data_IF_650766784008
#
_entry.id   IF_650766784008
#
_cell.length_a   1.000
_cell.length_b   1.000
_cell.length_c   1.000
_cell.angle_alpha   90.00
_cell.angle_beta   90.00
_cell.angle_gamma   90.00
#
_symmetry.space_group_name_H-M   'P 1'
#
loop_
_entity.id
_entity.type
_entity.pdbx_description
1 polymer ?
#
# COMPACT_ATOMS: atom_id res chain seq x y z
N UNK A 1 -11.33 6.09 -16.84
CA UNK A 1 -10.13 7.05 -16.83
C UNK A 1 -9.86 7.92 -15.44
N UNK A 2 -8.51 8.04 -14.93
CA UNK A 2 -8.80 9.09 -14.14
C UNK A 2 -8.22 10.74 -14.38
N UNK A 3 -8.48 11.40 -14.07
CA UNK A 3 -7.17 12.83 -14.18
C UNK A 3 -7.19 13.25 -13.17
N UNK A 4 -5.59 14.09 -12.74
CA UNK A 4 -5.14 14.47 -11.59
C UNK A 4 -4.38 15.40 -12.36
N UNK A 5 -4.68 16.75 -12.13
CA UNK A 5 -3.99 17.45 -12.71
C UNK A 5 -3.91 17.50 -14.04
N UNK A 6 -2.87 18.18 -15.00
CA UNK A 6 -2.09 17.55 -15.87
C UNK A 6 -2.49 15.75 -16.75
N UNK A 7 -1.90 15.13 -15.34
CA UNK A 7 -2.18 14.04 -15.06
C UNK A 7 -3.48 13.06 -16.01
N UNK A 8 -3.30 11.83 -16.82
CA UNK A 8 -4.36 11.36 -17.41
C UNK A 8 -4.23 9.87 -16.87
N UNK A 9 -4.96 9.11 -16.37
CA UNK A 9 -4.50 7.62 -15.82
C UNK A 9 -5.67 6.94 -16.89
N UNK A 10 -5.43 6.15 -17.94
CA UNK A 10 -6.59 5.34 -18.52
C UNK A 10 -6.49 3.81 -18.05
N UNK A 11 -7.50 3.25 -17.81
CA UNK A 11 -7.51 1.74 -17.19
C UNK A 11 -8.63 0.90 -18.37
N UNK A 12 -8.21 -0.34 -18.13
CA UNK A 12 -9.04 -1.35 -18.65
C UNK A 12 -9.82 -1.91 -17.41
N UNK A 13 -10.71 -2.68 -17.72
CA UNK A 13 -11.65 -3.15 -16.52
C UNK A 13 -12.17 -4.56 -16.98
N UNK A 14 -12.42 -5.47 -15.73
CA UNK A 14 -12.78 -6.69 -16.25
C UNK A 14 -13.12 -6.92 -14.58
N UNK A 15 -14.70 -7.99 -15.19
CA UNK A 15 -15.50 -8.10 -13.63
C UNK A 15 -15.43 -9.85 -13.44
N UNK A 16 -15.26 -10.17 -12.51
CA UNK A 16 -15.62 -11.93 -12.39
C UNK A 16 -16.03 -12.18 -10.96
N UNK A 17 -16.51 -13.47 -10.84
CA UNK A 17 -17.65 -13.47 -10.36
C UNK A 17 -18.85 -12.80 -9.81
N UNK A 18 -19.46 -13.18 -9.03
CA UNK A 18 -20.47 -12.46 -8.46
C UNK A 18 -21.14 -11.74 -6.88
N UNK A 19 -19.62 -11.38 -6.84
CA UNK A 19 -19.65 -10.70 -5.20
C UNK A 19 -20.44 -9.84 -5.16
N UNK A 20 -21.39 -9.60 -4.13
CA UNK A 20 -22.26 -9.25 -3.58
C UNK A 20 -21.41 -7.32 -3.38
N UNK A 21 -22.55 -6.02 -3.74
CA UNK A 21 -21.58 -5.31 -3.02
C UNK A 21 -21.55 -4.90 -1.43
N UNK A 22 -20.56 -4.24 -1.61
CA UNK A 22 -19.60 -4.12 -0.10
C UNK A 22 -18.81 -5.12 0.21
N UNK A 23 -18.87 -6.19 -0.66
CA UNK A 23 -17.70 -7.59 -0.20
C UNK A 23 -16.97 -7.71 -1.73
N UNK A 24 -16.68 -6.69 -2.62
CA UNK A 24 -16.71 -6.91 -3.89
C UNK A 24 -14.88 -6.64 -3.70
N UNK A 25 -13.95 -7.06 -4.04
CA UNK A 25 -12.32 -6.82 -4.02
C UNK A 25 -12.07 -6.12 -5.13
N UNK A 26 -11.29 -5.57 -5.31
CA UNK A 26 -10.56 -4.61 -6.52
C UNK A 26 -9.25 -5.17 -6.67
N UNK A 27 -8.89 -5.57 -7.70
CA UNK A 27 -7.28 -5.62 -8.43
C UNK A 27 -6.53 -4.91 -8.99
N UNK A 28 -6.13 -4.13 -8.88
CA UNK A 28 -5.01 -3.30 -9.37
C UNK A 28 -3.36 -4.01 -9.86
N UNK A 29 -3.65 -4.09 -11.56
CA UNK A 29 -2.30 -5.06 -11.87
C UNK A 29 -2.08 -3.98 -12.65
N UNK A 30 -0.52 -3.88 -12.53
CA UNK A 30 0.55 -2.59 -13.22
C UNK A 30 0.83 -3.46 -14.72
N UNK A 31 0.84 -2.96 -15.68
CA UNK A 31 2.06 -3.10 -17.37
C UNK A 31 3.35 -3.21 -16.96
N UNK A 32 4.05 -3.58 -17.76
CA UNK A 32 5.35 -3.31 -17.68
C UNK A 32 6.21 -3.07 -19.02
N UNK A 33 7.25 -3.04 -19.77
CA UNK A 33 7.82 -1.52 -20.26
C UNK A 33 8.70 -0.57 -19.55
N UNK A 34 8.04 0.58 -19.82
CA UNK A 34 9.09 2.00 -18.97
C UNK A 34 9.70 2.66 -20.20
N UNK A 35 11.07 2.89 -19.99
CA UNK A 35 11.64 4.33 -21.00
C UNK A 35 11.23 3.44 -22.52
N UNK A 36 10.38 3.33 -23.12
CA UNK A 36 9.95 2.70 -24.18
C UNK A 36 9.35 3.77 -24.98
N UNK A 37 9.10 3.98 -26.91
CA UNK A 37 8.33 4.20 -27.21
C UNK A 37 6.39 3.85 -26.85
N UNK A 38 5.50 4.93 -26.68
CA UNK A 38 4.02 4.88 -26.38
C UNK A 38 3.44 3.24 -26.93
N UNK A 39 3.94 3.78 -28.41
CA UNK A 39 3.30 1.88 -28.80
C UNK A 39 3.44 0.83 -27.79
N UNK A 40 4.15 0.81 -27.44
CA UNK A 40 5.35 -0.72 -26.78
C UNK A 40 4.74 -0.59 -25.23
N UNK A 41 4.36 0.13 -24.87
CA UNK A 41 3.69 0.43 -23.53
C UNK A 41 2.39 -0.09 -22.97
N UNK A 42 1.21 0.98 -24.29
CA UNK A 42 0.24 0.90 -25.23
C UNK A 42 -0.01 -0.91 -25.18
N UNK A 43 0.80 -1.66 -25.53
CA UNK A 43 0.64 -3.01 -26.01
C UNK A 43 0.92 -3.87 -24.64
N UNK A 44 1.92 -3.41 -23.97
CA UNK A 44 2.07 -4.12 -22.55
C UNK A 44 1.05 -3.53 -21.98
N UNK A 45 -0.01 -3.00 -21.74
CA UNK A 45 -0.81 -2.58 -21.08
C UNK A 45 -2.25 -3.52 -21.09
N UNK A 46 -2.71 -3.60 -22.29
CA UNK A 46 -3.63 -4.21 -23.42
C UNK A 46 -3.33 -5.66 -23.60
N UNK A 47 -2.16 -6.48 -22.68
CA UNK A 47 -1.56 -7.26 -22.44
C UNK A 47 -2.00 -7.96 -21.27
N UNK A 48 -1.76 -6.76 -19.98
CA UNK A 48 -2.18 -6.91 -18.74
C UNK A 48 -3.26 -7.35 -18.15
N UNK A 49 -4.27 -6.79 -18.90
CA UNK A 49 -5.87 -6.77 -18.20
C UNK A 49 -5.71 -8.39 -18.83
N UNK A 50 -5.47 -9.31 -19.51
CA UNK A 50 -5.38 -10.59 -20.02
C UNK A 50 -4.50 -11.56 -19.35
N UNK A 51 -3.66 -11.34 -18.01
CA UNK A 51 -2.62 -12.16 -17.75
C UNK A 51 -3.58 -13.11 -16.66
N UNK A 52 -4.10 -12.11 -15.47
CA UNK A 52 -4.65 -12.68 -14.39
C UNK A 52 -6.02 -12.68 -14.07
N UNK A 53 -6.75 -13.90 -13.54
CA UNK A 53 -7.95 -14.14 -13.66
C UNK A 53 -8.20 -13.95 -11.68
N UNK A 54 -8.45 -13.25 -11.04
CA UNK A 54 -8.94 -13.55 -9.98
C UNK A 54 -10.62 -14.32 -9.49
N UNK A 55 -10.85 -15.28 -8.97
CA UNK A 55 -11.82 -15.61 -8.33
C UNK A 55 -12.75 -14.18 -8.55
N UNK A 56 -13.09 -13.84 -8.37
CA UNK A 56 -14.24 -12.25 -8.14
C UNK A 56 -13.73 -11.04 -7.65
N UNK A 57 -14.35 -10.20 -8.09
CA UNK A 57 -14.29 -8.58 -7.78
C UNK A 57 -13.82 -8.31 -9.19
N UNK A 58 -13.45 -6.81 -9.18
CA UNK A 58 -12.91 -5.85 -10.09
C UNK A 58 -11.47 -6.13 -10.82
N UNK A 59 -11.18 -6.44 -11.90
CA UNK A 59 -9.59 -6.87 -12.08
C UNK A 59 -9.64 -4.96 -13.14
N UNK A 60 -8.19 -4.41 -12.99
CA UNK A 60 -8.02 -3.45 -13.40
C UNK A 60 -6.79 -3.25 -13.73
N UNK A 61 -6.36 -2.96 -15.12
CA UNK A 61 -4.87 -3.18 -15.74
C UNK A 61 -4.90 -1.28 -15.96
N UNK A 62 -4.20 -0.25 -15.10
CA UNK A 62 -4.04 0.73 -15.60
C UNK A 62 -3.33 1.06 -17.05
N UNK A 63 -3.31 2.18 -17.27
CA UNK A 63 -1.86 2.64 -18.59
C UNK A 63 -1.20 3.77 -17.73
N UNK A 64 -0.09 3.56 -17.20
CA UNK A 64 0.82 4.75 -16.41
C UNK A 64 0.64 5.74 -17.44
N UNK A 65 0.84 7.02 -17.13
CA UNK A 65 0.54 8.29 -17.50
C UNK A 65 1.71 9.06 -18.09
N UNK A 66 3.03 7.96 -18.21
CA UNK A 66 4.01 8.15 -19.05
C UNK A 66 4.80 6.98 -19.34
N UNK A 67 5.56 7.67 -20.14
CA UNK A 67 6.28 6.42 -21.29
C UNK A 67 8.05 6.38 -20.58
N UNK A 68 7.95 7.01 -19.51
CA UNK A 68 9.37 7.20 -18.83
C UNK A 68 9.57 5.61 -18.00
N UNK A 69 11.15 5.79 -17.92
CA UNK A 69 11.44 4.13 -17.05
C UNK A 69 10.79 3.86 -15.62
N UNK A 70 10.88 5.14 -15.25
CA UNK A 70 10.36 5.31 -13.31
C UNK A 70 8.26 5.63 -13.66
N UNK A 71 7.44 5.19 -15.18
CA UNK A 71 6.61 5.27 -14.79
C UNK A 71 5.55 4.83 -13.55
N UNK A 72 5.86 4.50 -12.73
CA UNK A 72 4.73 3.82 -11.69
C UNK A 72 5.44 4.34 -10.25
N UNK A 73 7.15 4.93 -10.50
CA UNK A 73 7.38 5.62 -8.97
C UNK A 73 7.17 6.81 -8.95
N UNK A 74 6.27 6.98 -9.68
CA UNK A 74 6.01 9.21 -9.74
C UNK A 74 5.38 9.19 -8.53
N UNK A 75 5.23 10.51 -8.10
CA UNK A 75 4.53 10.81 -6.88
C UNK A 75 2.79 11.17 -7.19
N UNK A 76 2.85 11.10 -8.60
CA UNK A 76 1.72 11.80 -9.32
C UNK A 76 0.95 10.76 -9.07
N UNK A 77 1.28 9.33 -9.64
CA UNK A 77 0.81 7.71 -9.20
C UNK A 77 0.03 7.45 -7.94
N UNK A 78 0.44 7.72 -6.50
CA UNK A 78 -0.36 7.90 -5.22
C UNK A 78 -1.77 8.85 -5.66
N UNK A 79 -1.57 9.77 -5.98
CA UNK A 79 -2.86 10.43 -5.98
C UNK A 79 -3.87 9.72 -7.23
N UNK A 80 -3.45 9.58 -8.31
CA UNK A 80 -4.23 8.87 -9.02
C UNK A 80 -4.57 7.21 -8.64
N UNK A 81 -4.18 6.95 -8.02
CA UNK A 81 -4.55 5.61 -7.45
C UNK A 81 -5.67 5.39 -6.02
N UNK A 82 -5.28 6.83 -5.44
CA UNK A 82 -5.63 7.06 -4.40
C UNK A 82 -7.44 7.55 -5.03
N UNK A 83 -7.60 8.51 -5.87
CA UNK A 83 -8.80 8.57 -6.86
C UNK A 83 -9.61 7.41 -7.16
N UNK A 84 -8.78 6.46 -8.28
CA UNK A 84 -9.11 5.44 -8.49
C UNK A 84 -9.86 4.73 -7.92
N UNK A 85 -9.38 3.92 -6.41
CA UNK A 85 -10.14 3.25 -5.15
C UNK A 85 -11.20 4.17 -4.76
N UNK A 86 -11.08 5.58 -4.61
CA UNK A 86 -12.16 6.14 -3.87
C UNK A 86 -13.44 5.86 -4.88
N UNK A 87 -13.34 6.40 -6.22
CA UNK A 87 -14.49 5.83 -6.76
C UNK A 87 -14.71 4.66 -7.24
N UNK A 88 -13.82 3.50 -6.93
CA UNK A 88 -14.96 2.46 -6.80
C UNK A 88 -15.64 2.08 -5.94
N UNK A 89 -14.78 2.75 -4.62
CA UNK A 89 -15.70 2.40 -3.26
C UNK A 89 -16.78 3.28 -3.23
N UNK A 90 -17.09 4.20 -3.94
CA UNK A 90 -18.04 5.18 -3.43
C UNK A 90 -19.27 4.52 -4.83
N UNK A 91 -18.40 3.99 -6.12
CA UNK A 91 -19.79 3.27 -7.07
C UNK A 91 -20.21 2.18 -7.49
N UNK A 92 -18.76 1.74 -6.93
CA UNK A 92 -18.92 0.31 -7.59
C UNK A 92 -19.10 -0.43 -5.95
N UNK A 93 -19.06 -0.41 -4.99
CA UNK A 93 -19.39 -1.13 -4.03
C UNK A 93 -18.15 -2.05 -3.72
N UNK A 94 -16.98 -1.61 -3.96
CA UNK A 94 -15.55 -2.29 -3.61
C UNK A 94 -15.52 -2.19 -2.28
N UNK A 95 -15.07 -3.79 -1.70
CA UNK A 95 -14.82 -3.27 -0.45
C UNK A 95 -13.54 -2.66 0.24
N UNK A 96 -13.45 -1.93 0.79
CA UNK A 96 -12.52 -0.77 0.75
C UNK A 96 -11.06 -2.02 1.93
N UNK A 97 -11.72 -2.87 2.27
CA UNK A 97 -10.30 -3.44 2.80
C UNK A 97 -10.12 -5.11 2.09
N UNK A 98 -10.46 -5.08 0.96
CA UNK A 98 -10.42 -5.76 -0.33
C UNK A 98 -9.40 -5.50 -1.83
N UNK A 99 -8.53 -4.88 -1.16
CA UNK A 99 -7.67 -3.89 -2.69
C UNK A 99 -6.40 -4.16 -2.80
N UNK A 100 -6.35 -4.96 -3.55
CA UNK A 100 -4.97 -5.89 -3.82
C UNK A 100 -4.15 -4.89 -5.25
N UNK A 101 -3.19 -4.98 -4.95
CA UNK A 101 -1.82 -4.77 -5.92
C UNK A 101 -0.85 -5.80 -6.71
N UNK A 102 -0.94 -5.60 -8.00
CA UNK A 102 0.14 -6.70 -8.40
C UNK A 102 0.99 -5.83 -9.82
N UNK A 103 1.72 -6.15 -9.80
CA UNK A 103 2.29 -5.61 -11.39
C UNK A 103 3.51 -6.33 -11.73
N UNK A 104 3.86 -6.74 -13.10
CA UNK A 104 4.73 -7.38 -14.01
C UNK A 104 5.90 -6.11 -14.83
N UNK A 105 7.03 -7.23 -14.31
CA UNK A 105 8.46 -6.58 -14.83
C UNK A 105 8.42 -4.88 -13.77
N UNK A 106 8.31 -3.77 -15.17
CA UNK A 106 8.22 -2.31 -14.85
C UNK A 106 7.05 -2.34 -13.96
N UNK A 107 6.14 -2.68 -14.10
CA UNK A 107 4.74 -2.41 -12.78
C UNK A 107 5.12 -3.45 -11.66
N UNK A 108 6.23 -4.70 -11.80
CA UNK A 108 6.59 -5.20 -10.51
C UNK A 108 7.51 -3.75 -9.74
N UNK A 109 8.04 -3.22 -10.46
CA UNK A 109 8.88 -2.10 -9.68
C UNK A 109 8.22 -1.11 -9.37
N UNK A 110 7.36 -1.27 -9.73
CA UNK A 110 5.81 -0.34 -9.20
C UNK A 110 5.17 -0.72 -8.26
N UNK A 111 4.91 -2.06 -7.93
CA UNK A 111 4.63 -2.69 -7.14
C UNK A 111 5.56 -2.16 -5.47
N UNK A 112 6.56 -2.58 -5.71
CA UNK A 112 8.17 -2.28 -4.86
C UNK A 112 8.02 -1.05 -4.08
N UNK A 113 7.63 0.23 -5.19
CA UNK A 113 7.60 1.53 -4.91
C UNK A 113 6.21 1.73 -4.02
N UNK A 114 4.80 1.13 -4.34
CA UNK A 114 3.91 1.71 -4.11
C UNK A 114 3.32 0.56 -2.93
N UNK A 115 3.30 -0.39 -2.77
CA UNK A 115 3.21 -1.22 -1.52
C UNK A 115 3.59 -0.55 -0.36
N UNK A 116 4.92 -0.45 0.08
CA UNK A 116 5.37 0.00 1.15
C UNK A 116 4.56 1.56 1.21
N UNK A 117 4.76 2.59 0.02
CA UNK A 117 4.08 3.54 0.44
C UNK A 117 2.66 4.31 0.80
N UNK A 118 1.97 3.23 -0.24
CA UNK A 118 0.38 3.53 0.27
C UNK A 118 -0.05 1.48 1.04
N UNK A 119 1.09 1.54 1.90
CA UNK A 119 0.55 0.04 2.56
C UNK A 119 -0.96 -0.07 3.69
N UNK A 120 -1.27 1.39 3.51
CA UNK A 120 -2.44 1.14 4.49
C UNK A 120 -3.61 1.28 3.32
N UNK A 121 -3.67 1.09 2.41
CA UNK A 121 -4.21 1.23 0.98
C UNK A 121 -4.74 -0.29 0.91
N UNK A 122 -3.65 -1.21 1.11
CA UNK A 122 -3.94 -2.64 0.16
C UNK A 122 -4.14 -3.66 1.22
N UNK A 123 -5.08 -4.91 0.82
CA UNK A 123 -4.93 -5.75 1.31
C UNK A 123 -3.65 -6.65 1.25
N UNK A 124 -3.03 -6.58 0.37
CA UNK A 124 -2.28 -7.47 -0.22
C UNK A 124 -1.37 -7.06 -1.38
N UNK A 125 -0.52 -7.24 -1.46
CA UNK A 125 0.76 -6.65 -2.93
C UNK A 125 1.43 -7.87 -3.67
N UNK A 126 1.57 -7.83 -4.62
CA UNK A 126 2.62 -8.93 -5.21
C UNK A 126 3.25 -8.51 -6.51
N UNK A 127 4.13 -8.41 -6.21
CA UNK A 127 5.73 -8.20 -7.10
C UNK A 127 5.92 -9.28 -7.97
N UNK A 128 6.65 -9.13 -9.58
CA UNK A 128 6.63 -10.49 -10.12
C UNK A 128 7.43 -9.46 -11.33
N UNK A 129 8.61 -10.31 -11.26
CA UNK A 129 10.29 -9.91 -12.47
C UNK A 129 10.01 -8.63 -11.95
N UNK A 130 10.04 -7.76 -10.65
CA UNK A 130 10.44 -6.20 -11.13
C UNK A 130 11.84 -6.21 -10.20
N UNK A 131 12.04 -4.89 -10.03
CA UNK A 131 13.13 -4.28 -9.38
C UNK A 131 12.98 -2.99 -8.44
N UNK A 132 12.73 -3.65 -7.04
CA UNK A 132 12.60 -2.36 -6.05
C UNK A 132 13.10 -1.01 -6.10
N UNK A 133 13.97 -0.76 -6.90
CA UNK A 133 15.33 0.34 -6.74
C UNK A 133 15.76 0.72 -5.28
N UNK A 134 14.59 1.48 -5.14
CA UNK A 134 15.11 2.91 -3.54
C UNK A 134 14.49 2.28 -3.28
N UNK A 135 13.31 1.57 -3.09
CA UNK A 135 12.41 1.02 -2.20
C UNK A 135 12.47 0.27 -1.08
N UNK A 136 12.27 0.42 0.58
CA UNK A 136 12.61 -0.09 1.64
C UNK A 136 11.55 -0.97 2.12
N UNK A 137 11.47 -2.12 2.87
CA UNK A 137 10.24 -2.71 2.98
C UNK A 137 9.73 -2.56 4.87
N UNK A 138 10.11 -1.24 5.23
CA UNK A 138 9.82 -0.80 6.92
C UNK A 138 8.37 -1.03 6.36
N UNK A 139 7.59 -0.12 5.98
CA UNK A 139 6.32 0.36 5.82
C UNK A 139 5.37 -1.16 5.32
N UNK A 140 6.01 -2.56 5.09
CA UNK A 140 5.14 -3.64 4.63
C UNK A 140 4.84 -4.35 6.23
N UNK A 141 5.18 -3.73 7.02
CA UNK A 141 4.92 -4.17 8.59
C UNK A 141 3.61 -5.19 8.46
N UNK A 142 2.86 -4.61 8.03
CA UNK A 142 1.26 -4.63 7.90
C UNK A 142 0.56 -4.89 7.01
N UNK A 143 1.15 -4.68 5.85
CA UNK A 143 1.09 -5.64 4.15
C UNK A 143 1.35 -6.54 4.17
N UNK A 144 0.61 -8.28 3.53
CA UNK A 144 1.40 -9.23 3.33
C UNK A 144 1.95 -8.82 1.72
N UNK A 145 3.12 -9.28 1.39
CA UNK A 145 3.67 -9.00 0.15
C UNK A 145 4.62 -10.24 -0.53
N UNK A 146 3.60 -10.28 -1.69
CA UNK A 146 4.49 -11.64 -2.56
C UNK A 146 5.05 -11.32 -3.48
N UNK A 147 6.52 -11.92 -3.63
CA UNK A 147 7.90 -11.69 -4.53
C UNK A 147 7.47 -12.92 -5.46
N UNK A 148 7.80 -12.95 -6.82
CA UNK A 148 7.93 -14.01 -7.31
C UNK A 148 8.78 -13.26 -9.00
N UNK A 149 9.64 -13.90 -8.60
CA UNK A 149 11.19 -13.96 -9.97
C UNK A 149 11.46 -15.23 -10.17
N UNK A 150 11.66 -15.01 -11.97
CA UNK A 150 12.40 -16.24 -12.29
C UNK A 150 13.69 -15.79 -11.88
N UNK A 151 14.62 -17.00 -11.69
CA UNK A 151 16.03 -17.68 -11.38
C UNK A 151 17.17 -17.24 -12.42
N UNK A 152 16.54 -17.19 -13.67
CA UNK A 152 17.22 -16.80 -14.20
C UNK A 152 17.51 -15.12 -15.51
N UNK A 153 16.45 -14.58 -14.69
CA UNK A 153 16.13 -13.06 -14.86
C UNK A 153 17.17 -12.21 -14.54
N UNK A 154 18.31 -12.17 -15.11
CA UNK A 154 19.43 -11.56 -14.85
C UNK A 154 19.97 -9.83 -15.03
N UNK A 155 19.01 -9.71 -16.01
CA UNK A 155 18.67 -8.26 -16.67
C UNK A 155 18.11 -7.65 -15.03
N UNK A 156 19.52 -6.11 -15.08
CA UNK A 156 19.68 -5.47 -13.78
C UNK A 156 19.48 -5.90 -12.71
N UNK A 157 20.18 -7.31 -12.29
CA UNK A 157 20.51 -8.34 -11.16
C UNK A 157 19.00 -8.02 -10.64
N UNK A 158 18.02 -8.71 -10.84
CA UNK A 158 16.48 -8.96 -10.67
C UNK A 158 16.63 -9.92 -9.76
N UNK A 159 17.27 -10.98 -10.23
CA UNK A 159 16.94 -12.52 -9.55
C UNK A 159 18.06 -12.77 -8.15
N UNK A 160 19.26 -11.77 -8.32
CA UNK A 160 20.16 -11.40 -7.01
C UNK A 160 19.47 -10.45 -6.20
N UNK A 161 18.76 -9.44 -6.61
CA UNK A 161 17.93 -8.55 -6.01
C UNK A 161 16.92 -9.28 -4.93
N UNK A 162 16.22 -9.93 -5.91
CA UNK A 162 15.09 -10.72 -5.49
C UNK A 162 15.63 -11.83 -4.38
N UNK A 163 16.32 -12.48 -4.19
CA UNK A 163 17.45 -13.42 -3.30
C UNK A 163 17.53 -12.31 -2.13
N UNK A 164 18.15 -11.54 -2.31
CA UNK A 164 18.50 -10.34 -0.95
C UNK A 164 16.75 -9.76 -0.31
N UNK A 165 16.25 -9.21 -1.13
CA UNK A 165 14.46 -8.90 -0.44
C UNK A 165 14.24 -10.20 0.37
N UNK A 166 14.00 -11.49 -0.08
CA UNK A 166 13.76 -12.89 0.28
C UNK A 166 14.72 -12.69 1.83
N UNK A 167 15.87 -12.69 1.43
CA UNK A 167 16.54 -13.00 3.23
C UNK A 167 15.95 -11.51 3.83
N UNK A 168 15.68 -10.72 3.45
CA UNK A 168 15.49 -9.38 4.08
C UNK A 168 14.23 -10.09 5.05
N UNK A 169 13.20 -9.85 3.96
CA UNK A 169 11.50 -10.30 4.52
C UNK A 169 11.37 -10.89 5.39
N UNK A 170 12.33 -12.19 5.23
CA UNK A 170 12.56 -13.74 6.20
C UNK A 170 13.13 -12.83 7.55
N UNK A 171 13.94 -12.62 7.68
CA UNK A 171 14.59 -11.53 8.98
C UNK A 171 13.66 -10.68 9.74
N UNK A 172 13.06 -9.83 8.47
CA UNK A 172 11.99 -8.81 9.22
C UNK A 172 10.62 -9.63 10.24
N UNK A 173 10.31 -10.15 9.42
CA UNK A 173 9.33 -11.62 9.88
C UNK A 173 9.49 -12.13 11.09
N UNK A 174 10.68 -12.89 11.30
CA UNK A 174 11.48 -13.51 12.39
C UNK A 174 11.64 -12.69 13.26
N UNK A 175 12.43 -11.19 13.58
CA UNK A 175 11.93 -10.45 14.34
C UNK A 175 10.68 -9.25 14.75
N UNK A 176 9.46 -10.03 13.76
CA UNK A 176 8.05 -9.26 13.92
C UNK A 176 7.58 -10.52 13.69
N UNK A 177 7.23 -11.27 14.18
CA UNK A 177 6.31 -12.92 13.49
C UNK A 177 4.64 -12.56 13.25
N UNK A 178 4.34 -11.21 13.87
CA UNK A 178 2.99 -10.55 14.21
C UNK A 178 2.47 -9.64 12.37
N UNK A 179 4.06 -9.12 11.99
CA UNK A 179 3.75 -8.51 10.88
C UNK A 179 4.84 -9.19 9.44
N UNK A 180 5.03 -8.40 8.41
CA UNK A 180 5.87 -8.82 7.52
C UNK A 180 5.70 -9.67 6.75
N UNK A 181 4.46 -10.37 6.86
CA UNK A 181 3.82 -11.81 6.11
C UNK A 181 4.32 -11.52 4.60
N UNK A 182 4.74 -12.56 4.37
CA UNK A 182 5.32 -12.96 2.99
C UNK A 182 4.86 -14.04 2.19
N UNK A 183 5.32 -14.06 1.04
CA UNK A 183 5.45 -15.73 -0.19
C UNK A 183 6.21 -15.07 -1.26
N UNK A 184 7.52 -15.78 -0.78
CA UNK A 184 8.65 -15.37 -1.87
C UNK A 184 8.93 -16.91 -2.78
N UNK A 185 8.79 -16.85 -4.02
CA UNK A 185 8.65 -17.68 -4.96
C UNK A 185 10.01 -17.33 -5.93
N UNK A 186 11.06 -17.43 -5.97
CA UNK A 186 11.82 -17.94 -7.45
C UNK A 186 12.03 -18.93 -8.07
N UNK A 187 11.67 -19.17 -9.29
CA UNK A 187 11.74 -20.40 -9.97
C UNK A 187 13.28 -20.26 -10.87
N UNK A 188 13.41 -21.39 -10.23
CA UNK A 188 15.25 -21.67 -10.69
C UNK A 188 15.49 -21.77 -12.47
N UNK A 189 14.95 -22.20 -13.21
CA UNK A 189 14.56 -22.36 -14.18
C UNK A 189 14.07 -21.76 -15.26
N UNK A 190 13.09 -20.84 -14.73
CA UNK A 190 12.63 -19.41 -15.42
C UNK A 190 13.55 -17.87 -15.68
N UNK A 191 13.35 -17.30 -17.22
CA UNK A 191 13.77 -16.08 -17.27
C UNK A 191 12.78 -14.87 -16.57
N UNK A 192 12.99 -13.83 -17.37
CA UNK A 192 11.91 -12.67 -17.42
C UNK A 192 10.40 -13.15 -17.29
N UNK A 193 10.22 -13.79 -17.81
CA UNK A 193 8.59 -14.58 -18.17
C UNK A 193 8.66 -15.46 -17.59
N UNK A 194 7.52 -15.69 -16.54
CA UNK A 194 7.26 -16.84 -15.60
C UNK A 194 6.22 -17.96 -15.79
N UNK A 195 5.69 -17.61 -17.29
CA UNK A 195 5.10 -18.27 -17.60
C UNK A 195 3.40 -18.53 -16.78
N UNK A 196 3.21 -17.66 -16.30
CA UNK A 196 1.73 -17.31 -15.04
C UNK A 196 2.04 -18.26 -14.22
N UNK A 197 3.24 -18.73 -13.43
CA UNK A 197 3.37 -19.50 -12.69
C UNK A 197 3.10 -18.71 -11.06
N UNK A 198 3.09 -17.63 -11.27
CA UNK A 198 3.32 -16.49 -10.59
C UNK A 198 1.72 -16.36 -10.39
N UNK A 199 0.93 -16.90 -10.95
CA UNK A 199 -0.67 -16.62 -10.85
C UNK A 199 -0.95 -17.58 -9.59
N UNK A 200 -0.36 -17.95 -9.13
CA UNK A 200 -0.36 -18.37 -7.71
C UNK A 200 -0.31 -17.21 -6.31
N UNK A 201 0.00 -16.68 -6.67
CA UNK A 201 -0.41 -15.49 -6.13
C UNK A 201 -1.62 -14.92 -5.83
N UNK A 202 -2.43 -14.85 -6.76
CA UNK A 202 -3.95 -14.59 -6.69
C UNK A 202 -4.65 -15.45 -5.77
N UNK A 203 -4.84 -16.64 -5.19
CA UNK A 203 -5.29 -16.54 -4.11
C UNK A 203 -4.98 -16.72 -2.73
N UNK A 204 -3.45 -17.00 -2.56
CA UNK A 204 -2.83 -16.44 -1.95
C UNK A 204 -3.13 -15.19 -1.11
N UNK A 205 -3.22 -13.75 -2.40
CA UNK A 205 -3.62 -12.33 -1.93
C UNK A 205 -4.93 -12.31 -1.40
N UNK A 206 -5.75 -13.01 -1.82
CA UNK A 206 -7.34 -13.23 -1.82
C UNK A 206 -7.49 -13.34 -0.02
N UNK A 207 -6.72 -14.22 0.68
CA UNK A 207 -6.68 -14.53 1.42
C UNK A 207 -6.66 -13.63 2.94
N UNK A 208 -6.29 -12.49 2.44
CA UNK A 208 -6.08 -11.31 3.42
C UNK A 208 -6.99 -10.20 3.26
N UNK A 209 -7.46 -9.39 3.96
CA UNK A 209 -8.05 -8.52 4.63
C UNK A 209 -7.11 -7.35 5.46
N UNK A 210 -7.24 -6.02 5.00
CA UNK A 210 -6.84 -4.98 5.31
C UNK A 210 -7.16 -4.63 6.52
N UNK A 211 -6.59 -4.61 7.94
CA UNK A 211 -6.64 -3.55 9.07
C UNK A 211 -6.54 -2.69 8.59
N UNK A 212 -7.75 -1.71 8.66
CA UNK A 212 -7.22 -0.27 8.76
C UNK A 212 -6.63 0.03 10.08
N UNK A 213 -7.11 -0.61 11.05
CA UNK A 213 -6.65 -0.02 12.42
C UNK A 213 -5.40 -0.87 13.29
N UNK A 214 -4.38 -0.88 12.61
CA UNK A 214 -3.78 -2.01 13.25
C UNK A 214 -2.56 -1.28 14.94
N UNK A 215 -2.79 -2.10 15.56
CA UNK A 215 -2.08 -1.60 17.00
C UNK A 215 -0.31 -1.74 16.74
N UNK A 216 -0.04 -2.03 15.73
CA UNK A 216 1.18 -1.47 15.53
C UNK A 216 1.98 -1.00 14.03
N UNK A 217 2.46 0.21 14.28
CA UNK A 217 2.89 0.69 12.80
C UNK A 217 4.27 0.98 12.83
N UNK A 218 4.88 1.09 11.49
CA UNK A 218 6.38 1.38 11.29
C UNK A 218 6.14 2.49 10.04
N UNK A 219 6.27 3.49 10.08
CA UNK A 219 6.23 4.40 8.83
C UNK A 219 7.75 5.37 8.90
N UNK A 220 8.32 4.73 7.21
CA UNK A 220 9.28 5.75 7.17
C UNK A 220 9.22 6.29 5.87
N UNK A 221 8.96 7.66 5.88
CA UNK A 221 9.21 8.45 5.00
C UNK A 221 10.67 8.39 3.72
N UNK A 222 10.56 8.02 2.52
CA UNK A 222 10.69 7.94 1.58
C UNK A 222 11.79 9.10 0.72
N UNK A 223 11.53 8.72 -0.59
CA UNK A 223 11.73 10.09 -1.42
C UNK A 223 10.43 10.53 -1.80
N UNK A 224 9.23 9.63 -1.92
CA UNK A 224 8.14 9.86 -2.09
C UNK A 224 7.54 10.29 -1.03
N UNK A 225 7.12 11.24 -0.43
CA UNK A 225 6.66 11.99 1.56
C UNK A 225 4.84 11.85 1.31
N UNK A 226 4.39 11.00 1.79
CA UNK A 226 3.07 11.04 2.64
C UNK A 226 2.81 11.56 3.84
N UNK A 227 1.33 12.17 3.67
CA UNK A 227 1.31 12.85 5.36
C UNK A 227 0.66 12.15 5.63
N UNK A 228 -0.10 11.11 5.59
CA UNK A 228 -0.70 10.31 6.27
C UNK A 228 -0.46 8.63 5.68
N UNK A 229 -0.50 7.84 7.00
CA UNK A 229 -0.20 6.47 7.59
C UNK A 229 -1.32 5.73 8.13
N UNK A 230 -2.00 4.98 7.29
CA UNK A 230 -3.20 4.50 8.97
C UNK A 230 -3.90 5.68 9.73
N UNK A 231 -3.48 5.48 10.92
CA UNK A 231 -3.86 6.48 11.85
C UNK A 231 -3.34 7.90 12.35
N UNK A 232 -1.88 7.85 11.86
CA UNK A 232 -1.24 8.68 11.88
C UNK A 232 -1.13 9.74 10.74
N UNK A 233 -1.18 10.78 10.93
CA UNK A 233 -0.85 11.91 10.35
C UNK A 233 0.23 13.17 10.52
N UNK A 234 1.46 13.42 9.51
CA UNK A 234 2.06 14.52 9.90
C UNK A 234 1.37 15.90 9.19
N UNK A 235 1.29 16.74 9.69
CA UNK A 235 1.10 17.97 8.97
C UNK A 235 1.73 18.41 7.50
N UNK A 236 0.94 19.10 6.32
CA UNK A 236 2.33 18.97 5.35
C UNK A 236 3.46 19.55 5.37
N UNK A 237 2.88 20.86 5.91
CA UNK A 237 4.20 22.10 6.11
C UNK A 237 5.45 21.38 7.09
N UNK A 238 4.93 20.43 7.59
CA UNK A 238 6.25 19.56 8.43
C UNK A 238 6.65 18.20 7.77
N UNK A 239 6.66 17.80 6.71
CA UNK A 239 7.04 16.61 5.61
C UNK A 239 8.43 16.66 5.71
N UNK A 240 9.33 15.66 6.04
CA UNK A 240 10.56 15.93 5.63
C UNK A 240 11.18 14.28 5.04
N UNK A 241 11.65 13.83 4.22
CA UNK A 241 13.03 12.91 3.82
C UNK A 241 13.15 12.42 5.17
N UNK A 242 12.84 10.90 5.49
CA UNK A 242 13.72 9.92 6.34
C UNK A 242 13.26 10.31 7.86
N UNK A 243 12.19 10.75 7.84
CA UNK A 243 11.26 10.90 8.63
C UNK A 243 10.91 9.68 9.44
N UNK A 244 11.07 8.87 10.28
CA UNK A 244 10.57 7.51 11.06
C UNK A 244 9.61 7.72 12.42
N UNK A 245 8.67 6.51 12.18
CA UNK A 245 7.88 6.70 13.47
C UNK A 245 7.52 4.94 13.70
N UNK A 246 7.23 4.75 14.92
CA UNK A 246 6.78 3.46 15.36
C UNK A 246 5.83 3.45 16.48
N UNK A 247 4.76 3.57 16.28
CA UNK A 247 3.45 2.90 17.41
C UNK A 247 3.18 2.25 17.59
N UNK A 248 2.77 2.18 18.94
CA UNK A 248 2.49 1.20 19.12
C UNK A 248 1.22 1.18 20.31
N UNK A 249 0.04 0.24 20.38
CA UNK A 249 -1.44 0.84 21.01
C UNK A 249 -1.29 -0.87 21.79
N UNK A 250 -1.28 -0.60 22.90
CA UNK A 250 -1.75 -1.50 24.28
C UNK A 250 -2.86 -0.94 24.99
N UNK A 251 -4.22 -1.68 25.34
CA UNK A 251 -5.11 -1.20 25.97
C UNK A 251 -5.17 0.21 25.88
N UNK A 252 -5.65 1.13 26.34
CA UNK A 252 -5.75 2.76 26.08
C UNK A 252 -4.18 3.33 25.97
N UNK A 253 -3.34 2.84 25.81
CA UNK A 253 -2.01 3.30 25.96
C UNK A 253 -1.14 3.44 24.49
N UNK A 254 -0.92 4.42 24.18
CA UNK A 254 -0.14 4.65 22.39
C UNK A 254 1.66 5.21 22.91
N UNK A 255 2.26 4.31 22.12
CA UNK A 255 3.98 4.70 23.13
C UNK A 255 4.46 4.70 21.28
N UNK A 256 5.15 5.42 21.02
CA UNK A 256 5.76 6.32 20.14
C UNK A 256 7.08 5.97 19.81
N UNK A 257 8.10 5.87 19.41
CA UNK A 257 9.33 5.99 18.80
C UNK A 257 9.36 7.22 17.56
N UNK A 258 9.53 8.27 16.90
CA UNK A 258 10.05 9.02 16.19
C UNK A 258 11.52 9.92 15.96
N UNK A 259 11.66 9.83 15.05
CA UNK A 259 13.45 10.80 14.56
C UNK A 259 12.56 11.52 13.25
N UNK A 260 12.53 12.82 13.64
CA UNK A 260 12.79 13.84 12.40
C UNK A 260 11.28 14.33 12.73
N UNK A 261 10.53 14.06 13.68
CA UNK A 261 9.02 14.57 13.56
C UNK A 261 9.17 15.77 14.50
N UNK A 262 8.42 16.78 13.98
CA UNK A 262 8.49 17.90 15.01
C UNK A 262 6.59 17.70 15.30
N UNK A 263 5.68 17.43 14.58
CA UNK A 263 4.21 17.66 14.78
C UNK A 263 3.65 16.40 13.88
N UNK A 264 2.70 15.74 14.91
CA UNK A 264 2.03 14.47 15.23
C UNK A 264 0.50 14.40 15.21
N UNK A 265 -0.15 14.09 14.43
CA UNK A 265 -1.94 13.98 14.77
C UNK A 265 -1.72 12.52 14.58
N UNK A 266 -2.52 12.15 15.90
CA UNK A 266 -3.04 10.87 15.95
C UNK A 266 -4.31 11.00 15.77
N UNK A 267 -5.18 10.00 14.86
CA UNK A 267 -6.42 9.82 14.70
C UNK A 267 -7.50 8.65 15.46
N UNK A 268 -8.16 8.61 16.38
CA UNK A 268 -8.38 7.36 16.86
C UNK A 268 -9.42 7.15 16.43
N UNK A 269 -10.17 5.77 17.15
CA UNK A 269 -11.61 5.14 16.54
C UNK A 269 -11.97 3.89 17.53
N UNK A 270 -13.05 3.80 18.09
CA UNK A 270 -12.98 2.74 18.88
C UNK A 270 -12.75 1.61 18.57
N UNK A 271 -12.59 0.97 17.33
CA UNK A 271 -11.40 0.50 16.74
C UNK A 271 -10.11 0.07 17.38
N UNK A 272 -9.41 1.36 17.32
CA UNK A 272 -8.10 1.00 18.03
C UNK A 272 -8.39 1.09 19.40
N UNK A 273 -8.83 1.81 19.70
CA UNK A 273 -8.75 1.84 21.78
C UNK A 273 -10.12 2.42 22.11
N UNK A 274 -10.36 2.40 23.43
CA UNK A 274 -12.06 2.47 24.25
C UNK A 274 -11.50 4.10 24.36
N UNK A 275 -12.46 4.89 23.51
CA UNK A 275 -12.53 6.16 23.63
C UNK A 275 -13.15 6.94 24.94
N UNK A 276 -14.66 5.66 25.39
CA UNK A 276 -15.01 6.50 26.92
C UNK A 276 -13.77 6.40 28.10
N UNK A 277 -12.86 5.86 28.26
CA UNK A 277 -11.64 5.65 28.64
C UNK A 277 -10.67 6.67 28.47
N UNK A 278 -9.59 6.94 29.79
CA UNK A 278 -8.55 7.78 29.50
C UNK A 278 -7.40 7.05 28.43
N UNK A 279 -6.77 7.89 27.94
CA UNK A 279 -6.16 7.81 26.92
C UNK A 279 -4.74 8.05 27.39
N UNK A 280 -3.64 7.48 27.39
CA UNK A 280 -2.22 8.07 27.73
C UNK A 280 -0.90 7.92 26.41
N UNK A 281 -0.81 9.15 26.04
CA UNK A 281 -0.16 9.32 24.99
C UNK A 281 1.70 9.41 25.41
N UNK A 282 2.54 8.58 25.26
CA UNK A 282 3.83 8.70 25.36
C UNK A 282 4.92 8.93 23.64
N UNK A 283 5.48 9.80 24.06
CA UNK A 283 6.33 9.69 22.32
C UNK A 283 8.08 10.28 22.99
N UNK A 284 9.01 9.21 22.25
CA UNK A 284 10.38 9.01 22.88
C UNK A 284 10.96 8.53 24.39
N UNK A 285 9.64 7.64 24.84
CA UNK A 285 9.33 7.79 26.91
C UNK A 285 8.65 8.94 27.28
N UNK A 286 8.35 9.74 26.30
CA UNK A 286 8.07 11.45 27.47
C UNK A 286 6.63 11.55 27.18
N UNK A 287 5.62 11.88 28.47
CA UNK A 287 4.24 11.64 28.63
C UNK A 287 4.20 13.01 27.45
N UNK A 288 2.88 12.72 26.61
CA UNK A 288 2.86 14.16 25.94
C UNK A 288 1.25 14.16 26.11
N UNK A 289 0.46 12.96 26.30
CA UNK A 289 -1.19 13.15 26.40
C UNK A 289 -1.63 12.10 27.55
N UNK A 290 -2.19 12.53 28.23
CA UNK A 290 -3.01 12.07 29.20
C UNK A 290 -4.39 12.52 29.38
N UNK A 291 -5.62 12.15 29.24
CA UNK A 291 -7.38 12.44 29.44
C UNK A 291 -7.86 11.72 28.31
N UNK A 292 -9.68 12.37 28.45
CA UNK A 292 -10.39 11.51 27.80
C UNK A 292 -10.64 12.34 26.45
N UNK A 293 -10.79 11.74 25.73
CA UNK A 293 -10.96 12.78 24.02
C UNK A 293 -12.31 12.61 23.16
N UNK A 294 -12.60 13.60 23.25
CA UNK A 294 -14.32 13.93 22.84
C UNK A 294 -14.50 13.12 21.16
N UNK A 295 -15.51 12.42 21.02
CA UNK A 295 -15.82 12.28 19.44
C UNK A 295 -16.09 13.56 18.82
N UNK A 296 -15.96 13.76 17.67
CA UNK A 296 -15.84 14.91 17.16
C UNK A 296 -16.62 14.18 15.36
N UNK A 297 -17.81 14.93 14.96
CA UNK A 297 -18.55 14.97 13.95
C UNK A 297 -17.54 15.81 12.76
N UNK A 298 -17.03 16.72 12.95
CA UNK A 298 -15.87 17.22 11.89
C UNK A 298 -14.56 16.15 11.73
N UNK A 299 -14.11 15.69 12.51
CA UNK A 299 -13.40 14.19 12.35
C UNK A 299 -13.53 13.25 11.19
N UNK A 300 -15.02 12.69 11.83
CA UNK A 300 -15.44 11.85 10.64
C UNK A 300 -15.76 12.33 9.48
N UNK A 301 -16.21 13.36 9.12
CA UNK A 301 -16.30 14.15 7.85
C UNK A 301 -15.03 14.47 7.42
N UNK A 302 -13.62 14.78 7.94
CA UNK A 302 -12.87 15.32 7.39
C UNK A 302 -12.10 13.79 7.09
N UNK A 303 -11.80 13.07 7.89
CA UNK A 303 -11.35 11.62 7.53
C UNK A 303 -11.88 10.84 6.31
N UNK A 304 -13.47 10.70 6.64
CA UNK A 304 -14.48 10.11 5.31
C UNK A 304 -13.74 10.80 3.76
N UNK A 305 -14.08 12.04 4.26
CA UNK A 305 -14.10 12.91 2.73
C UNK A 305 -12.23 12.73 1.95
N UNK A 306 -11.77 12.34 2.89
CA UNK A 306 -10.19 12.27 2.52
C UNK A 306 -9.83 11.05 1.42
N UNK A 307 -10.65 9.85 1.98
CA UNK A 307 -10.41 8.91 1.62
C UNK A 307 -11.70 7.76 0.80
N UNK A 308 -12.44 8.42 1.12
CA UNK A 308 -14.13 7.64 1.01
C UNK A 308 -14.25 6.11 1.41
N UNK A 309 -13.19 6.17 2.64
CA UNK A 309 -13.25 4.38 3.11
C UNK A 309 -13.91 4.69 4.59
N UNK A 310 -15.12 4.18 4.26
CA UNK A 310 -15.73 3.75 5.67
C UNK A 310 -15.32 2.95 6.86
N UNK A 311 -14.28 2.16 6.40
CA UNK A 311 -13.59 1.10 7.55
C UNK A 311 -12.61 1.93 8.06
N UNK A 312 -12.12 3.51 7.73
CA UNK A 312 -10.92 4.04 8.37
C UNK A 312 -11.13 5.71 9.35
N UNK A 313 -12.79 5.36 9.16
CA UNK A 313 -12.89 6.69 9.55
C UNK A 313 -12.80 6.67 11.28
N UNK A 314 -11.85 8.06 11.35
CA UNK A 314 -11.60 8.48 12.72
C UNK A 314 -12.66 8.90 13.01
N UNK A 315 -12.98 8.76 14.67
CA UNK A 315 -14.19 9.89 15.28
C UNK A 315 -13.27 10.92 16.00
N UNK A 316 -12.36 10.83 16.78
CA UNK A 316 -11.64 11.24 17.56
C UNK A 316 -10.04 11.82 16.68
N UNK A 317 -9.37 12.68 17.38
CA UNK A 317 -8.00 12.90 16.74
C UNK A 317 -7.30 13.54 18.13
N UNK A 318 -5.96 13.87 18.34
CA UNK A 318 -4.96 14.15 18.97
C UNK A 318 -3.83 14.76 18.64
N UNK A 319 -3.19 15.84 18.07
CA UNK A 319 -2.70 16.72 17.61
C UNK A 319 -1.25 17.14 18.93
N UNK A 320 0.10 16.97 18.40
CA UNK A 320 1.14 16.76 19.33
C UNK A 320 2.12 17.61 18.66
N UNK A 321 2.38 18.75 19.22
CA UNK A 321 4.10 19.36 19.40
C UNK A 321 5.27 18.20 19.83
N UNK A 322 6.09 17.60 19.18
CA UNK A 322 7.24 16.89 19.74
C UNK A 322 8.27 17.80 20.28
#
# INVERSE_FOLDING_TARGET
TIQLGDKKMQYLEKVFGDAKEGKRSLWISMHGGGGAPSRVNDSQWKNQINLYKPEEGIYIAPRAPTDTWNLWHQSHIDGLFDRLIENYIATRGVNPNKIYLMGYSAGGDGVYQLAPRMADRWAAASMMAGHPNDAKPDNLRNLPFGLFMGGKDGAYNRNKTAEKWKSLLTQLNKNDPAGYKNMVRIYPDMGHWMKLKDAESLPWMASFTRNPWPKKIIWQQSNNINSRFYWLKIPEKYLTKGQRITANVRDNTISIDTEKVSHLTIRLSDQLLDLDKEIKISVNGQKKFTGKVKRSVKEIITSLGQRADPKSVATASVSLKL
#
